data_IF_858796260370
#
_entry.id   IF_858796260370
#
_cell.length_a   1.000
_cell.length_b   1.000
_cell.length_c   1.000
_cell.angle_alpha   90.00
_cell.angle_beta   90.00
_cell.angle_gamma   90.00
#
_symmetry.space_group_name_H-M   'P 1'
#
loop_
_entity.id
_entity.type
_entity.pdbx_description
1 polymer ?
#
# COMPACT_ATOMS: atom_id res chain seq x y z
N UNK A 1 -59.76 35.44 72.05
CA UNK A 1 -60.35 34.09 72.22
C UNK A 1 -61.36 34.64 71.07
N UNK A 2 -61.81 34.28 70.18
CA UNK A 2 -60.89 32.21 69.47
C UNK A 2 -60.44 31.90 68.39
N UNK A 3 -59.22 31.82 68.27
CA UNK A 3 -59.08 31.40 66.83
C UNK A 3 -59.62 30.44 65.84
N UNK A 4 -59.62 30.31 64.64
CA UNK A 4 -59.99 28.83 63.81
C UNK A 4 -59.37 29.44 62.38
N UNK A 5 -58.04 28.80 62.25
CA UNK A 5 -57.87 28.08 60.92
C UNK A 5 -58.55 27.31 59.76
N UNK A 6 -58.58 27.81 58.55
CA UNK A 6 -59.34 27.11 57.51
C UNK A 6 -58.30 27.64 56.03
N UNK A 7 -57.28 26.68 55.59
CA UNK A 7 -57.47 25.34 54.78
C UNK A 7 -57.31 26.01 53.60
N UNK A 8 -56.74 26.61 52.60
CA UNK A 8 -55.87 26.16 51.64
C UNK A 8 -56.69 25.73 50.34
N UNK A 9 -56.21 26.56 49.26
CA UNK A 9 -56.43 26.20 48.17
C UNK A 9 -56.42 27.11 47.27
N UNK A 10 -55.09 27.03 45.84
CA UNK A 10 -55.76 27.31 45.08
C UNK A 10 -55.56 29.17 44.14
N UNK A 11 -54.64 29.82 43.55
CA UNK A 11 -53.80 29.01 42.13
C UNK A 11 -53.14 29.98 41.67
N UNK A 12 -51.60 29.87 42.27
CA UNK A 12 -51.01 29.97 41.36
C UNK A 12 -50.37 28.89 40.58
N UNK A 13 -50.71 29.08 39.51
CA UNK A 13 -50.84 28.74 38.01
C UNK A 13 -49.36 29.35 37.29
N UNK A 14 -48.28 29.07 38.14
CA UNK A 14 -46.88 29.36 37.61
C UNK A 14 -46.73 28.33 36.38
N UNK A 15 -46.05 29.55 35.52
CA UNK A 15 -46.11 29.08 34.28
C UNK A 15 -44.23 27.68 34.34
N UNK A 16 -45.13 26.70 34.59
CA UNK A 16 -44.09 25.69 34.30
C UNK A 16 -44.08 24.83 32.91
N UNK A 17 -43.12 26.03 32.35
CA UNK A 17 -42.67 25.55 30.70
C UNK A 17 -41.56 25.11 31.09
N UNK A 18 -41.39 23.43 31.66
CA UNK A 18 -40.39 22.94 31.39
C UNK A 18 -40.51 22.68 29.85
N UNK A 19 -39.72 23.21 29.30
CA UNK A 19 -39.33 23.09 28.17
C UNK A 19 -38.39 21.45 28.47
N UNK A 20 -38.84 20.29 28.23
CA UNK A 20 -38.51 19.15 27.68
C UNK A 20 -37.64 19.69 26.42
N UNK A 21 -36.12 19.56 27.33
CA UNK A 21 -35.21 19.60 25.76
C UNK A 21 -35.60 18.37 25.18
N UNK A 22 -36.29 18.78 23.94
CA UNK A 22 -36.11 18.09 22.99
C UNK A 22 -34.93 17.43 22.45
N UNK A 23 -34.43 16.07 23.02
CA UNK A 23 -33.35 15.15 22.20
C UNK A 23 -33.22 16.24 21.02
N UNK A 24 -31.52 17.16 21.03
CA UNK A 24 -31.79 18.16 19.71
C UNK A 24 -31.84 16.66 18.49
N UNK A 25 -32.83 17.07 17.34
CA UNK A 25 -33.28 16.14 16.38
C UNK A 25 -31.76 15.99 15.83
N UNK A 26 -31.21 14.26 15.85
CA UNK A 26 -30.26 13.59 15.18
C UNK A 26 -29.84 14.43 13.94
N UNK A 27 -28.90 14.84 13.45
CA UNK A 27 -28.36 15.41 11.95
C UNK A 27 -28.12 14.40 11.48
N UNK A 28 -28.61 14.76 10.11
CA UNK A 28 -28.60 13.33 8.68
C UNK A 28 -27.57 12.65 8.62
N UNK A 29 -26.00 13.29 9.05
CA UNK A 29 -24.87 12.89 9.70
C UNK A 29 -24.66 11.45 10.66
N UNK A 30 -25.52 11.86 11.85
CA UNK A 30 -25.32 10.90 12.56
C UNK A 30 -26.63 9.68 12.26
N UNK A 31 -27.35 9.93 11.74
CA UNK A 31 -28.28 9.17 11.49
C UNK A 31 -27.45 8.06 10.53
N UNK A 32 -26.95 9.02 9.51
CA UNK A 32 -26.30 8.36 8.26
C UNK A 32 -25.12 7.06 8.61
N UNK A 33 -24.21 8.05 9.78
CA UNK A 33 -23.14 7.30 10.43
C UNK A 33 -23.63 6.15 11.05
N UNK A 34 -24.35 6.01 11.98
CA UNK A 34 -25.06 5.16 13.15
C UNK A 34 -25.66 4.08 12.00
N UNK A 35 -26.18 4.51 10.45
CA UNK A 35 -26.66 3.22 10.10
C UNK A 35 -25.14 2.77 9.36
N UNK A 36 -24.19 3.17 8.68
CA UNK A 36 -22.85 2.60 8.39
C UNK A 36 -22.12 2.01 9.34
N UNK A 37 -22.32 2.23 11.39
CA UNK A 37 -21.57 1.49 12.22
C UNK A 37 -22.66 0.08 12.27
N UNK A 38 -23.84 0.32 11.90
CA UNK A 38 -25.07 -1.23 11.68
C UNK A 38 -24.77 -2.26 10.59
N UNK A 39 -23.61 -1.53 9.85
CA UNK A 39 -23.28 -2.27 8.38
C UNK A 39 -24.49 -2.11 7.52
N UNK A 40 -25.00 -1.11 7.74
CA UNK A 40 -26.23 -1.04 6.67
C UNK A 40 -26.70 -0.32 5.50
N UNK A 41 -25.38 -0.13 4.64
CA UNK A 41 -25.00 0.88 3.34
C UNK A 41 -25.96 0.92 2.74
N UNK A 42 -26.79 0.69 2.14
CA UNK A 42 -27.92 0.99 1.55
C UNK A 42 -28.85 2.20 2.30
N UNK A 43 -29.52 1.68 3.46
CA UNK A 43 -30.07 3.02 4.09
C UNK A 43 -28.64 3.98 4.27
N UNK A 44 -27.61 4.08 4.81
CA UNK A 44 -26.99 4.90 5.55
C UNK A 44 -26.75 5.87 4.20
N UNK A 45 -26.32 5.60 2.78
CA UNK A 45 -26.37 6.14 1.35
C UNK A 45 -26.75 7.74 1.50
N UNK A 46 -28.43 7.36 1.19
CA UNK A 46 -29.02 8.86 1.03
C UNK A 46 -28.86 9.71 2.08
N UNK A 47 -28.99 8.95 3.56
CA UNK A 47 -28.58 10.11 4.47
C UNK A 47 -27.20 10.97 4.46
N UNK A 48 -26.55 10.10 3.80
CA UNK A 48 -25.12 10.56 4.04
C UNK A 48 -24.77 11.52 2.73
N UNK A 49 -25.42 11.42 1.53
CA UNK A 49 -25.48 12.42 0.35
C UNK A 49 -26.47 13.60 0.69
N UNK A 50 -27.42 13.04 1.69
CA UNK A 50 -27.64 14.71 1.56
C UNK A 50 -27.22 15.26 2.76
N UNK A 51 -26.54 14.65 4.43
CA UNK A 51 -25.80 15.23 4.91
C UNK A 51 -24.71 15.58 4.02
N UNK A 52 -23.89 15.83 3.20
CA UNK A 52 -22.98 16.18 2.02
C UNK A 52 -23.39 17.48 1.97
N UNK A 53 -24.83 17.69 1.31
CA UNK A 53 -25.37 18.75 0.61
C UNK A 53 -25.31 20.10 1.83
N UNK A 54 -25.82 19.31 3.10
CA UNK A 54 -26.01 20.33 4.22
C UNK A 54 -24.41 21.27 4.54
N UNK A 55 -23.52 20.07 4.53
CA UNK A 55 -22.17 20.47 5.09
C UNK A 55 -21.25 19.98 4.30
N UNK A 56 -20.90 20.83 3.38
CA UNK A 56 -19.99 20.30 2.20
C UNK A 56 -18.72 20.34 3.23
N UNK A 57 -17.73 21.02 3.98
CA UNK A 57 -16.91 21.21 4.62
C UNK A 57 -16.45 19.98 5.82
N UNK A 58 -17.67 19.50 5.78
CA UNK A 58 -17.34 17.98 7.27
C UNK A 58 -16.36 16.94 6.22
N UNK A 59 -15.42 16.86 5.94
CA UNK A 59 -14.36 15.84 5.48
C UNK A 59 -14.92 14.36 6.21
N UNK A 60 -15.43 14.17 7.30
CA UNK A 60 -15.65 12.65 7.81
C UNK A 60 -17.00 12.47 7.21
N UNK A 61 -18.02 13.19 6.66
CA UNK A 61 -19.20 12.57 5.54
C UNK A 61 -18.45 12.23 4.52
N UNK A 62 -17.27 12.41 3.54
CA UNK A 62 -17.11 12.12 2.37
C UNK A 62 -16.41 10.80 2.95
N UNK A 63 -15.57 10.74 3.80
CA UNK A 63 -14.80 9.03 4.27
C UNK A 63 -16.04 8.27 4.71
N UNK A 64 -17.22 8.22 5.47
CA UNK A 64 -18.35 7.45 5.50
C UNK A 64 -19.14 7.45 4.31
N UNK A 65 -19.19 8.02 3.28
CA UNK A 65 -19.85 7.79 2.01
C UNK A 65 -19.23 7.64 1.08
N UNK A 66 -17.82 7.65 1.06
CA UNK A 66 -17.02 7.11 0.22
C UNK A 66 -17.11 5.16 0.90
N UNK A 67 -16.32 4.96 1.61
CA UNK A 67 -16.70 3.47 2.06
C UNK A 67 -18.00 3.00 1.67
N UNK A 68 -19.14 3.58 2.34
CA UNK A 68 -20.33 2.53 1.72
C UNK A 68 -20.70 3.07 0.48
N UNK A 69 -20.10 3.53 -0.80
CA UNK A 69 -19.93 3.20 -1.80
C UNK A 69 -19.41 2.17 -2.22
N UNK A 70 -17.80 1.61 -1.59
CA UNK A 70 -17.52 0.64 -1.64
C UNK A 70 -17.59 -0.78 -1.48
N UNK A 71 -19.19 -0.55 -0.15
CA UNK A 71 -19.61 -1.61 0.58
C UNK A 71 -20.75 -1.90 -1.06
N UNK A 72 -21.56 -0.94 -1.50
CA UNK A 72 -22.46 -1.52 -2.32
C UNK A 72 -22.15 -1.48 -3.56
N UNK A 73 -20.32 -1.96 -3.89
CA UNK A 73 -19.54 -2.52 -4.85
C UNK A 73 -19.39 -1.60 -5.92
N UNK A 74 -19.64 -0.04 -5.54
CA UNK A 74 -19.20 1.46 -6.49
C UNK A 74 -17.92 1.89 -6.01
N UNK A 75 -16.52 1.04 -6.74
CA UNK A 75 -15.67 1.78 -6.17
C UNK A 75 -15.47 2.94 -7.27
N UNK A 76 -16.16 3.69 -8.25
CA UNK A 76 -15.50 4.69 -8.87
C UNK A 76 -16.48 5.96 -8.61
N UNK A 77 -17.77 5.82 -8.09
CA UNK A 77 -18.06 6.23 -7.01
C UNK A 77 -17.66 6.50 -5.88
N UNK A 78 -16.64 5.65 -5.04
CA UNK A 78 -16.42 5.58 -3.61
C UNK A 78 -14.92 6.52 -4.08
N UNK A 79 -14.18 7.04 -4.94
CA UNK A 79 -12.86 6.84 -5.22
C UNK A 79 -12.93 8.81 -5.92
N UNK A 80 -14.59 8.51 -6.31
CA UNK A 80 -14.45 10.31 -7.11
C UNK A 80 -14.86 10.58 -5.05
N UNK A 81 -16.07 10.29 -4.46
CA UNK A 81 -16.24 11.33 -3.31
C UNK A 81 -14.90 10.85 -2.50
N UNK A 82 -13.76 9.98 -1.97
CA UNK A 82 -13.01 9.93 -1.60
C UNK A 82 -12.22 10.60 -1.83
N UNK A 83 -11.68 11.25 -3.16
CA UNK A 83 -10.89 12.68 -4.13
C UNK A 83 -11.57 13.83 -3.34
N UNK A 84 -12.75 13.70 -3.48
CA UNK A 84 -13.02 15.21 -3.35
C UNK A 84 -13.09 15.47 -1.67
N UNK A 85 -13.04 14.81 -0.70
CA UNK A 85 -12.38 14.50 0.97
C UNK A 85 -11.51 14.88 1.29
N UNK A 86 -10.25 14.02 0.64
CA UNK A 86 -9.28 14.35 0.33
C UNK A 86 -8.42 15.94 0.48
N UNK A 87 -9.65 16.59 -0.70
CA UNK A 87 -8.95 17.67 -1.17
C UNK A 87 -8.93 18.84 0.03
N UNK A 88 -9.82 18.57 0.70
CA UNK A 88 -10.03 19.51 1.99
C UNK A 88 -9.34 18.81 3.38
N UNK A 89 -9.46 17.80 3.37
CA UNK A 89 -9.07 16.86 4.47
C UNK A 89 -7.72 17.08 5.93
N UNK A 90 -7.78 17.21 6.86
CA UNK A 90 -7.06 18.04 7.30
C UNK A 90 -6.55 17.17 8.98
N UNK A 91 -7.49 16.38 9.21
CA UNK A 91 -7.32 15.29 9.97
C UNK A 91 -7.31 13.82 9.58
N UNK A 92 -8.40 13.47 8.67
CA UNK A 92 -8.24 12.38 8.24
C UNK A 92 -7.51 12.12 6.66
N UNK A 93 -6.48 12.70 6.29
CA UNK A 93 -6.01 12.15 5.25
C UNK A 93 -5.02 11.09 4.68
N UNK A 94 -4.50 10.27 5.80
CA UNK A 94 -4.40 8.79 5.62
C UNK A 94 -5.16 7.99 5.25
N UNK A 95 -6.64 7.84 6.15
CA UNK A 95 -7.30 7.05 5.89
C UNK A 95 -8.27 7.18 4.51
N UNK A 96 -8.03 8.42 4.17
CA UNK A 96 -9.03 8.87 2.41
C UNK A 96 -7.69 8.34 1.44
N UNK A 97 -6.38 8.37 1.75
CA UNK A 97 -5.52 7.74 0.36
C UNK A 97 -5.74 5.94 1.23
N UNK A 98 -5.96 5.33 1.88
CA UNK A 98 -6.11 4.22 2.00
C UNK A 98 -7.19 3.78 1.81
N UNK A 99 -8.36 4.70 1.92
CA UNK A 99 -9.80 3.68 1.33
C UNK A 99 -9.66 4.23 -0.27
N UNK A 100 -9.20 5.00 -0.75
CA UNK A 100 -9.14 5.46 -2.14
C UNK A 100 -7.97 3.92 -2.91
N UNK A 101 -6.64 3.77 -1.94
CA UNK A 101 -6.16 2.59 -2.44
C UNK A 101 -6.83 1.07 -2.87
N UNK A 102 -7.88 1.05 -1.20
CA UNK A 102 -8.55 -0.11 -1.75
C UNK A 102 -9.79 -0.14 -2.51
N UNK A 103 -10.17 0.82 -3.12
CA UNK A 103 -11.37 1.07 -4.50
C UNK A 103 -10.20 0.77 -5.70
N UNK A 104 -8.82 1.02 -5.95
CA UNK A 104 -8.44 0.81 -6.82
C UNK A 104 -7.95 -0.62 -6.53
N UNK A 105 -7.55 -1.14 -5.37
CA UNK A 105 -6.93 -2.67 -5.44
C UNK A 105 -7.98 -3.23 -5.77
N UNK A 106 -9.54 -3.37 -5.35
CA UNK A 106 -11.10 -3.70 -5.87
C UNK A 106 -11.12 -4.01 -7.75
N UNK A 107 -10.41 -2.54 -8.08
CA UNK A 107 -10.52 -2.29 -9.23
C UNK A 107 -9.17 -3.47 -10.12
N UNK A 108 -8.39 -4.22 -9.24
CA UNK A 108 -7.38 -4.62 -10.26
C UNK A 108 -6.29 -3.51 -10.72
N UNK A 109 -6.26 -2.20 -10.07
CA UNK A 109 -5.87 -1.57 -10.77
C UNK A 109 -4.17 -1.55 -9.65
N UNK A 110 -3.77 -1.92 -9.30
CA UNK A 110 -2.34 -2.32 -7.98
C UNK A 110 -1.56 -1.41 -7.95
N UNK A 111 -1.36 -0.82 -9.34
CA UNK A 111 0.01 0.09 -9.50
C UNK A 111 -0.96 1.69 -8.28
N UNK A 112 -1.90 1.87 -9.11
CA UNK A 112 -2.83 3.06 -8.44
C UNK A 112 -2.80 2.89 -6.80
N UNK A 113 -3.04 1.27 -6.55
CA UNK A 113 -3.76 0.99 -5.02
C UNK A 113 -2.09 1.19 -4.24
N UNK A 114 -1.08 0.56 -4.66
CA UNK A 114 0.53 1.14 -4.14
C UNK A 114 0.97 2.41 -4.49
N UNK A 115 0.15 3.31 -4.86
CA UNK A 115 0.68 4.34 -4.81
C UNK A 115 -0.25 5.28 -3.65
N UNK A 116 -1.57 5.02 -3.90
CA UNK A 116 -2.15 4.86 -2.63
C UNK A 116 -2.01 4.64 -1.10
N UNK A 117 -1.87 3.75 -1.07
CA UNK A 117 -1.26 2.93 0.00
C UNK A 117 -0.07 3.84 0.23
N UNK A 118 1.50 3.98 -0.16
CA UNK A 118 2.21 4.31 0.15
C UNK A 118 2.20 6.33 0.34
N UNK A 119 1.12 6.37 0.05
CA UNK A 119 1.03 8.16 0.12
C UNK A 119 0.45 7.96 1.68
N UNK A 120 -0.86 7.12 2.19
CA UNK A 120 -1.15 6.82 3.89
C UNK A 120 -0.19 6.35 4.33
N UNK A 121 0.55 5.41 4.03
CA UNK A 121 1.10 5.11 5.17
C UNK A 121 2.95 6.51 5.87
N UNK A 122 3.02 7.21 4.44
CA UNK A 122 3.48 8.16 4.87
C UNK A 122 2.92 9.46 5.61
N UNK A 123 1.69 9.70 5.39
CA UNK A 123 0.95 10.35 6.23
C UNK A 123 1.10 9.46 7.78
N UNK A 124 0.42 8.54 7.87
CA UNK A 124 0.57 7.87 9.28
C UNK A 124 1.37 6.26 8.92
N UNK A 125 2.56 6.78 9.77
CA UNK A 125 3.69 6.14 9.80
C UNK A 125 2.99 4.47 10.76
N UNK A 126 2.30 4.42 11.76
CA UNK A 126 1.75 3.80 12.85
C UNK A 126 0.53 3.02 12.11
N UNK A 127 0.09 2.81 11.07
CA UNK A 127 -1.11 2.24 10.14
C UNK A 127 -0.72 1.07 9.85
N UNK A 128 -0.62 -0.27 10.61
CA UNK A 128 -0.70 -1.94 10.05
C UNK A 128 -1.26 -2.23 8.54
N UNK A 129 -2.48 -1.81 8.38
CA UNK A 129 -3.46 -2.08 7.64
C UNK A 129 -3.03 -1.41 5.76
N UNK A 130 -2.25 -0.20 6.17
CA UNK A 130 -1.53 0.28 5.23
C UNK A 130 -0.53 -0.50 4.52
N UNK A 131 0.34 -0.77 5.73
CA UNK A 131 1.36 -1.58 4.79
C UNK A 131 0.76 -3.21 4.75
N UNK A 132 0.22 -3.87 5.14
CA UNK A 132 -0.23 -5.00 4.72
C UNK A 132 -0.91 -4.85 3.34
N UNK A 133 -1.83 -4.03 2.96
CA UNK A 133 -2.76 -3.85 1.49
C UNK A 133 -1.45 -3.36 0.56
N UNK A 134 -0.53 -2.52 0.88
CA UNK A 134 0.74 -2.11 -0.06
C UNK A 134 1.02 -3.68 0.01
N UNK A 135 1.61 -4.52 0.59
CA UNK A 135 2.04 -5.36 0.52
C UNK A 135 1.22 -6.43 -0.11
N UNK A 136 0.16 -6.83 -0.63
CA UNK A 136 -0.60 -7.59 -0.80
C UNK A 136 -1.16 -6.66 -2.13
N UNK A 137 -1.03 -5.15 -2.82
CA UNK A 137 -0.72 -4.59 -3.98
C UNK A 137 0.72 -5.10 -4.81
N UNK A 138 1.54 -4.84 -4.17
CA UNK A 138 3.23 -5.42 -4.36
C UNK A 138 3.25 -7.31 -4.19
N UNK A 139 2.42 -7.76 -3.79
CA UNK A 139 2.68 -9.10 -4.31
C UNK A 139 2.07 -9.43 -5.53
N UNK A 140 0.88 -8.21 -5.90
CA UNK A 140 -0.04 -8.70 -7.35
C UNK A 140 0.83 -7.73 -8.77
N UNK A 141 1.53 -7.30 -8.54
CA UNK A 141 2.69 -6.15 -8.96
C UNK A 141 4.18 -7.20 -9.18
N UNK A 142 4.64 -8.08 -8.59
CA UNK A 142 5.46 -9.43 -8.87
C UNK A 142 6.66 -8.84 -7.74
N UNK A 143 6.45 -7.77 -7.02
CA UNK A 143 7.80 -6.63 -6.18
C UNK A 143 7.85 -7.27 -4.90
N UNK A 144 8.48 -8.69 -4.79
CA UNK A 144 8.33 -9.58 -4.17
C UNK A 144 9.23 -9.27 -2.80
N UNK A 145 10.27 -8.30 -3.12
CA UNK A 145 11.31 -7.84 -1.86
C UNK A 145 10.85 -6.70 -1.43
N UNK A 146 9.84 -5.99 -1.68
CA UNK A 146 9.08 -4.95 -1.20
C UNK A 146 7.95 -5.40 -0.71
N UNK A 147 7.35 -6.37 -0.94
CA UNK A 147 6.18 -6.90 -0.09
C UNK A 147 6.48 -7.46 1.19
N UNK A 148 7.94 -7.94 0.97
CA UNK A 148 8.60 -8.38 1.86
C UNK A 148 8.81 -7.85 3.05
N UNK A 149 9.17 -6.55 2.58
CA UNK A 149 9.63 -5.48 3.97
C UNK A 149 8.38 -4.79 4.54
N UNK A 150 6.96 -4.61 3.75
CA UNK A 150 5.98 -4.15 4.08
C UNK A 150 5.49 -5.06 5.20
N UNK A 151 5.62 -6.40 5.11
CA UNK A 151 4.54 -7.47 5.49
C UNK A 151 5.42 -7.83 7.12
N UNK A 152 6.75 -7.56 6.90
CA UNK A 152 7.31 -7.29 8.13
C UNK A 152 7.39 -6.62 8.82
N UNK A 153 6.93 -5.35 8.66
CA UNK A 153 6.56 -4.35 9.22
C UNK A 153 5.27 -4.28 9.72
N UNK A 154 4.41 -4.91 9.19
CA UNK A 154 3.40 -5.58 9.49
C UNK A 154 2.88 -6.12 11.09
N UNK A 155 4.34 -7.02 10.87
CA UNK A 155 4.17 -8.18 11.92
C UNK A 155 4.63 -7.35 12.81
N UNK A 156 5.34 -6.58 12.79
CA UNK A 156 6.18 -5.21 14.50
C UNK A 156 5.14 -4.78 14.88
N UNK A 157 4.22 -4.16 13.74
CA UNK A 157 3.25 -2.95 14.27
C UNK A 157 2.27 -3.68 14.99
N UNK A 158 1.22 -4.91 14.45
CA UNK A 158 0.61 -5.51 14.81
C UNK A 158 0.92 -7.06 15.35
N UNK A 159 1.38 -7.05 16.59
CA UNK A 159 1.93 -8.23 16.94
C UNK A 159 0.99 -9.14 17.37
N UNK A 160 -0.15 -9.08 17.54
CA UNK A 160 -1.35 -9.64 17.79
C UNK A 160 -2.75 -9.55 17.16
N UNK A 161 -2.68 -9.40 15.52
CA UNK A 161 -2.91 -9.36 14.62
C UNK A 161 -3.76 -10.66 14.21
N UNK A 162 -5.20 -11.00 14.05
CA UNK A 162 -5.81 -12.24 13.96
C UNK A 162 -4.67 -12.83 11.98
N UNK A 163 -4.67 -11.81 11.55
CA UNK A 163 -3.92 -12.10 10.09
C UNK A 163 -2.19 -12.47 10.24
N UNK A 164 -1.94 -12.54 11.36
CA UNK A 164 -0.44 -13.08 11.95
C UNK A 164 -0.05 -13.84 11.22
N UNK A 165 -0.65 -15.60 11.96
CA UNK A 165 0.22 -16.53 11.07
C UNK A 165 -0.19 -16.64 9.43
N UNK A 166 -0.78 -15.80 8.88
CA UNK A 166 -0.67 -15.84 7.39
C UNK A 166 -0.11 -14.96 6.83
N UNK A 167 0.69 -13.85 7.20
CA UNK A 167 1.58 -12.86 7.34
C UNK A 167 2.17 -13.45 7.59
N UNK A 168 2.84 -14.45 8.58
CA UNK A 168 4.34 -14.67 8.49
C UNK A 168 4.71 -16.22 7.61
N UNK A 169 3.62 -16.90 6.96
CA UNK A 169 3.75 -17.87 6.03
C UNK A 169 3.89 -16.93 5.02
N UNK A 170 3.47 -15.94 4.01
CA UNK A 170 3.97 -15.22 3.36
C UNK A 170 4.96 -14.69 3.57
N UNK A 171 5.58 -13.91 4.38
CA UNK A 171 6.89 -13.56 4.64
C UNK A 171 8.46 -15.07 4.85
N UNK A 172 7.46 -16.21 4.97
CA UNK A 172 8.55 -17.60 5.14
C UNK A 172 8.39 -17.51 3.44
N UNK A 173 7.48 -17.89 2.84
CA UNK A 173 7.84 -18.52 1.20
C UNK A 173 8.29 -17.02 0.44
N UNK A 174 8.08 -16.12 0.70
CA UNK A 174 8.71 -14.92 0.20
C UNK A 174 10.65 -15.10 0.10
N UNK A 175 11.07 -15.26 1.51
CA UNK A 175 12.36 -15.03 1.62
C UNK A 175 12.90 -16.57 1.05
N UNK A 176 11.86 -17.75 0.70
CA UNK A 176 12.87 -18.95 0.23
C UNK A 176 12.62 -18.49 -1.45
N UNK A 177 11.87 -17.68 -1.79
CA UNK A 177 11.67 -17.15 -2.73
C UNK A 177 12.75 -16.54 -3.86
N UNK A 178 12.84 -15.32 -2.88
CA UNK A 178 14.19 -14.13 -2.82
C UNK A 178 15.27 -15.54 -2.89
N UNK A 179 15.45 -15.91 -1.73
CA UNK A 179 16.70 -16.74 -1.87
C UNK A 179 17.57 -17.27 -2.44
N UNK A 180 16.23 -18.04 -3.13
CA UNK A 180 16.45 -19.23 -4.67
C UNK A 180 16.33 -18.52 -5.94
N UNK A 181 16.20 -17.10 -6.23
CA UNK A 181 16.18 -16.14 -7.66
C UNK A 181 17.90 -15.58 -6.91
N UNK A 182 18.52 -15.26 -6.02
CA UNK A 182 19.42 -15.18 -5.48
C UNK A 182 20.61 -15.66 -5.65
N UNK A 183 19.91 -16.88 -5.66
CA UNK A 183 21.51 -18.20 -5.30
C UNK A 183 21.24 -18.61 -6.92
N UNK A 184 20.26 -18.54 -7.75
CA UNK A 184 20.52 -18.65 -8.96
C UNK A 184 21.17 -17.58 -9.97
N UNK A 185 20.91 -16.50 -9.51
CA UNK A 185 21.54 -15.23 -10.30
C UNK A 185 23.31 -14.90 -10.28
N UNK A 186 23.50 -15.62 -8.37
CA UNK A 186 25.11 -15.78 -8.16
C UNK A 186 25.47 -16.78 -9.03
N UNK A 187 24.93 -18.40 -9.39
CA UNK A 187 25.29 -18.92 -10.27
C UNK A 187 26.03 -18.87 -11.31
N UNK A 188 24.88 -18.02 -12.49
CA UNK A 188 24.86 -17.44 -13.64
C UNK A 188 26.16 -16.46 -13.70
N UNK A 189 26.21 -15.58 -12.78
CA UNK A 189 27.31 -14.81 -13.04
C UNK A 189 28.44 -15.07 -12.65
N UNK A 190 28.90 -16.36 -11.83
CA UNK A 190 29.89 -17.01 -11.40
C UNK A 190 30.13 -17.86 -13.01
N UNK A 191 29.51 -18.76 -13.18
CA UNK A 191 29.45 -19.36 -14.57
C UNK A 191 29.87 -18.37 -15.47
N UNK A 192 29.28 -17.12 -15.67
CA UNK A 192 29.69 -16.52 -16.84
C UNK A 192 31.13 -15.42 -16.76
N UNK A 193 31.96 -15.67 -15.24
CA UNK A 193 32.95 -14.59 -14.52
C UNK A 193 33.93 -16.05 -15.40
N UNK A 194 33.59 -17.96 -15.32
CA UNK A 194 34.63 -18.30 -15.60
C UNK A 194 34.51 -18.81 -16.89
N UNK A 195 33.70 -18.31 -17.50
CA UNK A 195 33.36 -18.58 -19.43
C UNK A 195 34.67 -17.22 -19.75
N UNK A 196 34.33 -16.35 -19.13
CA UNK A 196 35.41 -15.15 -19.59
C UNK A 196 36.76 -15.18 -19.49
N UNK A 197 36.79 -15.95 -18.66
CA UNK A 197 38.36 -16.54 -17.87
C UNK A 197 39.04 -17.42 -19.00
N UNK A 198 38.13 -18.78 -19.65
CA UNK A 198 38.61 -19.90 -20.25
C UNK A 198 38.41 -19.02 -21.23
N UNK A 199 37.91 -17.89 -22.21
CA UNK A 199 38.14 -16.94 -23.44
C UNK A 199 39.52 -16.47 -23.37
N UNK A 200 39.36 -15.67 -22.04
CA UNK A 200 40.91 -14.64 -22.26
C UNK A 200 42.07 -15.46 -22.66
N UNK A 201 41.91 -16.34 -21.21
CA UNK A 201 43.55 -17.52 -21.64
C UNK A 201 43.60 -17.84 -22.75
N UNK A 202 42.38 -18.53 -23.52
CA UNK A 202 42.57 -19.13 -24.65
C UNK A 202 42.75 -18.10 -25.90
N UNK A 203 42.64 -16.07 -25.68
CA UNK A 203 43.13 -15.46 -26.62
C UNK A 203 44.35 -15.28 -26.42
N UNK A 204 44.73 -15.25 -25.11
CA UNK A 204 46.34 -15.02 -24.61
C UNK A 204 47.32 -16.21 -25.17
N UNK A 205 46.90 -17.23 -25.02
CA UNK A 205 47.41 -18.74 -25.42
C UNK A 205 47.70 -18.22 -27.16
N UNK A 206 46.57 -18.23 -28.06
CA UNK A 206 46.58 -17.89 -29.50
C UNK A 206 47.65 -16.50 -29.97
N UNK A 207 47.61 -15.85 -29.14
CA UNK A 207 48.58 -14.55 -29.32
C UNK A 207 49.78 -14.72 -28.96
N UNK A 208 50.21 -15.81 -27.84
CA UNK A 208 51.63 -16.16 -27.38
C UNK A 208 52.33 -16.61 -29.04
N UNK A 209 51.25 -17.83 -29.12
CA UNK A 209 51.41 -18.46 -30.34
C UNK A 209 51.58 -18.39 -31.52
N UNK A 210 51.17 -16.93 -32.02
CA UNK A 210 50.92 -16.31 -33.27
C UNK A 210 52.33 -15.26 -33.31
N UNK A 211 52.77 -14.81 -32.16
CA UNK A 211 54.13 -13.96 -31.80
C UNK A 211 55.33 -15.43 -31.86
N UNK A 212 55.29 -16.36 -31.65
CA UNK A 212 56.39 -17.73 -31.84
C UNK A 212 56.40 -17.90 -33.32
N UNK A 213 55.28 -18.47 -33.85
CA UNK A 213 55.24 -18.64 -35.25
C UNK A 213 55.70 -17.39 -36.22
N UNK A 214 55.79 -16.02 -35.55
CA UNK A 214 56.15 -15.07 -36.49
C UNK A 214 58.03 -14.65 -36.16
N UNK A 215 58.10 -14.93 -34.97
CA UNK A 215 60.20 -15.48 -34.38
C UNK A 215 60.28 -16.49 -35.44
N UNK A 216 60.24 -17.60 -35.43
CA UNK A 216 60.40 -18.90 -35.92
C UNK A 216 60.73 -18.46 -37.25
N UNK A 217 60.15 -17.96 -38.21
CA UNK A 217 59.83 -17.26 -39.38
C UNK A 217 60.68 -16.52 -40.24
N UNK A 218 60.85 -15.66 -38.67
CA UNK A 218 62.03 -14.66 -39.49
C UNK A 218 63.54 -14.74 -39.32
N UNK A 219 63.60 -16.42 -38.15
CA UNK A 219 64.98 -17.04 -37.76
C UNK A 219 64.93 -17.69 -39.16
N UNK A 220 64.66 -18.41 -40.05
CA UNK A 220 64.19 -19.11 -41.11
C UNK A 220 64.62 -18.72 -42.06
N UNK A 221 64.08 -17.15 -42.30
CA UNK A 221 64.71 -16.64 -43.34
C UNK A 221 65.77 -16.10 -43.33
N UNK A 222 66.99 -16.03 -42.33
CA UNK A 222 67.93 -14.83 -42.22
C UNK A 222 69.09 -16.40 -42.05
N UNK A 223 68.64 -18.02 -42.35
CA UNK A 223 69.65 -18.87 -42.21
C UNK A 223 69.31 -19.52 -43.60
N UNK A 224 68.60 -19.10 -44.41
CA UNK A 224 68.60 -19.41 -46.02
C UNK A 224 69.50 -19.00 -47.06
N UNK A 225 70.06 -17.57 -46.37
CA UNK A 225 71.28 -16.94 -47.25
C UNK A 225 72.55 -17.02 -47.56
N UNK A 226 72.84 -18.02 -47.05
CA UNK A 226 74.55 -19.19 -47.41
C UNK A 226 74.23 -20.28 -47.86
N UNK A 227 73.63 -20.26 -49.05
CA UNK A 227 73.95 -21.47 -50.26
C UNK A 227 74.87 -21.08 -51.09
N UNK A 228 76.38 -21.07 -51.45
CA UNK A 228 77.29 -21.28 -52.08
C UNK A 228 77.34 -22.19 -52.97
N UNK A 229 76.51 -21.81 -54.42
CA UNK A 229 76.85 -22.06 -56.07
C UNK A 229 78.11 -22.00 -56.45
N UNK A 230 78.88 -22.52 -56.14
CA UNK A 230 80.60 -23.09 -56.90
C UNK A 230 79.89 -23.52 -58.18
N UNK A 231 80.84 -22.96 -58.98
CA UNK A 231 80.55 -23.54 -60.24
C UNK A 231 81.96 -22.94 -61.01
#
# INVERSE_FOLDING_TARGET
MTNRIRAASMLAAAFLLAAASLPAASSLFEKGSALFVQNKPTEARPLLEEALADDPSNETIYLYLGIVYQQLGDPDRAITILKRGLNIATLHKDLFLYNIGNNFFTRGEFTFAEESYTAAVTANRTMPDGYLNRANSRMKLERWGDALVDYQLFLQLAPKDPQRPQVEEMVRLLQEHLGKQAALAQAEADRQKALLADVLNSLTNASDDALNLRVENLQISDDVEDVDIED
#
